data_IF_784979733772
#
_entry.id   IF_784979733772
#
_cell.length_a   1.000
_cell.length_b   1.000
_cell.length_c   1.000
_cell.angle_alpha   90.00
_cell.angle_beta   90.00
_cell.angle_gamma   90.00
#
_symmetry.space_group_name_H-M   'P 1'
#
loop_
_entity.id
_entity.type
_entity.pdbx_description
1 polymer ?
#
# COMPACT_ATOMS: atom_id res chain seq x y z
N UNK A 1 24.09 15.15 -2.11
CA UNK A 1 23.01 13.48 -1.29
C UNK A 1 22.02 13.66 -1.99
N UNK A 2 21.93 12.56 -2.80
CA UNK A 2 20.48 13.15 -3.48
C UNK A 2 19.37 12.21 -2.57
N UNK A 3 18.67 13.07 -2.08
CA UNK A 3 17.36 13.02 -1.74
C UNK A 3 16.03 12.24 -2.09
N UNK A 4 16.20 10.68 -1.73
CA UNK A 4 15.07 9.91 -2.00
C UNK A 4 13.93 10.72 -1.75
N UNK A 5 13.33 10.47 -3.31
CA UNK A 5 11.84 10.81 -3.36
C UNK A 5 11.09 9.94 -2.33
N UNK A 6 11.05 10.61 -0.91
CA UNK A 6 9.97 10.02 -0.06
C UNK A 6 8.86 10.14 -0.60
N UNK A 7 7.80 9.08 -1.42
CA UNK A 7 7.03 9.15 -2.03
C UNK A 7 5.50 10.00 -1.45
N UNK A 8 5.82 10.80 -1.63
CA UNK A 8 4.54 11.97 -0.92
C UNK A 8 3.78 11.54 -0.59
N UNK A 9 3.26 10.80 -1.70
CA UNK A 9 1.42 10.35 -1.83
C UNK A 9 1.07 9.11 -1.16
N UNK A 10 1.85 8.61 -0.40
CA UNK A 10 1.60 7.23 0.26
C UNK A 10 0.48 6.04 -0.81
N UNK A 11 1.10 6.34 -1.84
CA UNK A 11 0.16 5.41 -2.41
C UNK A 11 1.80 4.63 -3.23
N UNK A 12 1.12 3.22 -3.90
CA UNK A 12 2.13 2.18 -4.21
C UNK A 12 1.29 1.31 -5.49
N UNK A 13 1.89 1.46 -6.33
CA UNK A 13 1.29 0.14 -7.31
C UNK A 13 1.21 -0.94 -7.42
N UNK A 14 0.41 -1.95 -7.86
CA UNK A 14 0.61 -3.43 -7.91
C UNK A 14 2.42 -3.49 -8.67
N UNK A 15 2.78 -4.24 -7.85
CA UNK A 15 4.38 -4.09 -8.39
C UNK A 15 5.66 -3.99 -7.53
N UNK A 16 4.84 -2.53 -6.96
CA UNK A 16 5.89 -1.97 -6.35
C UNK A 16 6.55 -2.36 -5.20
N UNK A 17 7.80 -2.14 -4.56
CA UNK A 17 8.19 -2.87 -2.97
C UNK A 17 7.13 -1.65 -2.23
N UNK A 18 6.85 -2.32 -1.18
CA UNK A 18 6.22 -1.81 0.16
C UNK A 18 7.00 -1.25 0.95
N UNK A 19 7.10 0.03 1.23
CA UNK A 19 8.22 0.70 2.17
C UNK A 19 8.20 0.98 3.33
N UNK A 20 6.08 0.86 3.85
CA UNK A 20 5.87 1.20 4.89
C UNK A 20 4.92 0.02 4.80
N UNK A 21 5.21 -0.40 6.67
CA UNK A 21 4.26 -1.79 7.00
C UNK A 21 2.79 -0.66 7.26
N UNK A 22 0.95 -1.88 6.77
CA UNK A 22 -0.07 -0.93 7.34
C UNK A 22 -1.14 -1.52 6.85
N UNK A 23 -1.78 -0.67 6.65
CA UNK A 23 -3.60 -1.08 6.58
C UNK A 23 -3.24 -0.38 4.73
N UNK A 24 -3.56 -0.95 3.84
CA UNK A 24 -3.61 -0.46 2.32
C UNK A 24 -5.19 -0.72 2.00
N UNK A 25 -5.82 0.42 1.23
CA UNK A 25 -6.61 0.55 0.39
C UNK A 25 -6.40 0.05 -0.66
N UNK A 26 -7.10 -0.65 -1.88
CA UNK A 26 -6.94 -0.54 -3.48
C UNK A 26 -7.73 0.77 -3.67
N UNK A 27 -7.19 2.10 -4.27
CA UNK A 27 -7.89 3.08 -4.70
C UNK A 27 -8.78 2.93 -6.19
N UNK A 28 -8.60 1.53 -6.87
CA UNK A 28 -9.60 1.14 -8.12
C UNK A 28 -10.89 1.10 -7.35
N UNK A 29 -10.42 0.20 -6.06
CA UNK A 29 -11.79 -0.64 -5.80
C UNK A 29 -12.62 0.25 -5.19
N UNK A 30 -11.83 1.23 -4.56
CA UNK A 30 -12.96 2.59 -3.98
C UNK A 30 -13.50 3.01 -4.97
N UNK A 31 -12.84 3.32 -5.99
CA UNK A 31 -13.18 4.14 -7.29
C UNK A 31 -14.82 3.40 -8.14
N UNK A 32 -14.81 2.05 -7.77
CA UNK A 32 -15.43 1.01 -8.36
C UNK A 32 -16.81 0.90 -7.23
N UNK A 33 -16.85 1.64 -6.05
CA UNK A 33 -17.71 1.64 -5.08
C UNK A 33 -17.62 0.29 -4.16
N UNK A 34 -16.33 -0.31 -3.89
CA UNK A 34 -15.52 -1.09 -3.34
C UNK A 34 -14.64 -1.17 -2.31
N UNK A 35 -14.99 -1.64 -1.26
CA UNK A 35 -13.82 -1.36 -0.25
C UNK A 35 -13.14 -2.65 -0.05
N UNK A 36 -12.07 -2.55 -0.39
CA UNK A 36 -10.31 -3.47 -0.42
C UNK A 36 -9.49 -2.98 0.28
N UNK A 37 -9.32 -3.14 1.39
CA UNK A 37 -8.16 -3.15 2.69
C UNK A 37 -7.59 -4.39 2.86
N UNK A 38 -5.80 -4.04 2.55
CA UNK A 38 -5.82 -5.47 2.66
C UNK A 38 -3.94 -4.73 3.49
N UNK A 39 -3.26 -5.64 4.42
CA UNK A 39 -2.13 -5.58 5.39
C UNK A 39 -1.32 -6.01 4.53
N UNK A 40 0.02 -4.88 4.39
CA UNK A 40 1.30 -5.43 4.07
C UNK A 40 2.14 -4.89 4.74
N UNK A 41 3.45 -5.92 5.03
CA UNK A 41 4.65 -5.64 5.52
C UNK A 41 5.96 -4.82 4.65
N UNK A 42 6.12 -3.93 5.08
CA UNK A 42 7.31 -3.28 4.70
C UNK A 42 8.46 -4.25 4.07
N UNK A 43 8.94 -3.85 2.59
CA UNK A 43 9.94 -4.60 2.09
C UNK A 43 8.94 -5.65 1.16
N UNK A 44 7.54 -5.85 1.35
CA UNK A 44 6.96 -7.22 0.13
C UNK A 44 6.47 -6.41 -1.24
N UNK A 45 6.58 -6.82 -2.22
CA UNK A 45 6.10 -6.34 -3.45
C UNK A 45 4.72 -6.39 -3.18
N UNK A 46 4.22 -5.28 -3.10
CA UNK A 46 2.23 -5.36 -3.58
C UNK A 46 1.97 -6.13 -4.72
N UNK A 47 0.80 -7.38 -4.00
CA UNK A 47 0.16 -8.00 -5.25
C UNK A 47 -1.24 -7.09 -6.01
N UNK A 48 -1.00 -7.50 -6.84
CA UNK A 48 -2.17 -7.25 -7.87
C UNK A 48 -3.37 -7.46 -6.61
N UNK A 49 -4.53 -6.93 -7.35
CA UNK A 49 -5.69 -6.34 -6.72
C UNK A 49 -6.82 -7.97 -7.49
N UNK A 50 -7.18 -9.09 -6.83
CA UNK A 50 -7.55 -9.79 -7.26
C UNK A 50 -8.73 -9.22 -8.04
N UNK A 51 -9.65 -8.01 -6.71
CA UNK A 51 -10.88 -7.88 -7.31
C UNK A 51 -11.10 -6.77 -8.06
N UNK A 52 -9.70 -6.06 -9.01
CA UNK A 52 -9.81 -5.38 -9.89
C UNK A 52 -9.29 -6.38 -11.60
N UNK A 53 -10.49 -6.29 -12.33
CA UNK A 53 -9.40 -6.67 -13.56
C UNK A 53 -8.89 -5.76 -14.11
N UNK A 54 -9.02 -4.73 -14.02
CA UNK A 54 -6.94 -3.88 -14.14
C UNK A 54 -5.84 -4.57 -13.02
N UNK A 55 -4.80 -5.05 -14.04
CA UNK A 55 -3.99 -5.45 -13.46
C UNK A 55 -2.95 -4.27 -12.70
N UNK A 56 -2.94 -3.06 -13.00
CA UNK A 56 -2.05 -1.72 -12.50
C UNK A 56 -3.18 -1.36 -11.57
N UNK A 57 -3.59 -1.58 -10.34
CA UNK A 57 -3.84 -1.03 -8.94
C UNK A 57 -3.12 -0.12 -8.10
N UNK A 58 -3.78 0.95 -8.10
CA UNK A 58 -3.10 1.60 -6.57
C UNK A 58 -3.88 1.37 -5.12
N UNK A 59 -2.95 0.89 -4.09
CA UNK A 59 -2.72 0.84 -2.90
C UNK A 59 -2.51 1.95 -2.17
N UNK A 60 -3.66 2.54 -1.75
CA UNK A 60 -3.19 3.93 -0.99
C UNK A 60 -3.03 3.25 0.68
N UNK A 61 -2.17 3.66 1.12
CA UNK A 61 -1.58 3.54 2.46
C UNK A 61 -2.53 4.68 3.00
N UNK A 62 -3.79 3.50 4.60
CA UNK A 62 -5.20 4.28 5.39
C UNK A 62 -4.08 4.35 6.63
N UNK A 63 -3.45 3.82 7.21
CA UNK A 63 -3.05 3.63 8.57
C UNK A 63 -1.80 2.89 8.57
N UNK A 64 -0.48 3.82 8.73
CA UNK A 64 1.01 2.62 8.95
C UNK A 64 0.59 1.57 10.35
N UNK A 65 0.74 0.58 9.98
CA UNK A 65 1.02 -0.50 11.01
C UNK A 65 1.65 0.16 12.07
N UNK A 66 1.31 0.48 13.23
CA UNK A 66 1.90 1.42 14.50
C UNK A 66 3.34 0.99 14.72
N UNK A 67 4.34 1.23 14.42
CA UNK A 67 5.74 0.37 14.59
C UNK A 67 5.30 -0.27 16.10
N UNK A 68 5.48 -1.56 15.64
CA UNK A 68 5.27 -2.51 17.54
C UNK A 68 6.60 -1.65 17.63
N UNK A 69 6.01 -0.94 18.67
CA UNK A 69 6.96 -0.59 19.78
C UNK A 69 7.19 -1.43 20.70
N UNK A 70 8.47 -2.58 20.08
CA UNK A 70 9.23 -3.51 21.10
C UNK A 70 8.95 -3.23 22.45
N UNK A 71 8.36 -3.18 23.08
CA UNK A 71 8.21 -3.43 24.62
C UNK A 71 9.07 -3.94 24.98
N UNK A 72 10.43 -3.32 25.41
CA UNK A 72 11.07 -4.47 26.31
C UNK A 72 10.94 -3.85 27.50
#
# INVERSE_FOLDING_TARGET
MLEDPVNSSRTWKSGETCRISGSYRCQNCHLAGRELIREFEAGKIFPMCDSCPEKDVTWRLLKPAAAFKATA
#
